data_IF_292923206281
#
_entry.id   IF_292923206281
#
_cell.length_a   1.000
_cell.length_b   1.000
_cell.length_c   1.000
_cell.angle_alpha   90.00
_cell.angle_beta   90.00
_cell.angle_gamma   90.00
#
_symmetry.space_group_name_H-M   'P 1'
#
loop_
_entity.id
_entity.type
_entity.pdbx_description
1 polymer ?
2 non-polymer ?
3 non-polymer ?
4 water ?
#
# COMPACT_ATOMS: atom_id res chain seq x y z
N UNK A 23 -13.06 -30.99 -11.40
CA UNK A 23 -12.19 -29.78 -11.31
C UNK A 23 -10.98 -30.09 -10.46
N UNK A 24 -10.62 -31.38 -10.39
CA UNK A 24 -9.58 -31.83 -9.45
C UNK A 24 -8.15 -31.46 -9.84
N UNK A 25 -7.87 -31.36 -11.16
CA UNK A 25 -6.49 -31.17 -11.63
C UNK A 25 -6.10 -29.72 -11.84
N UNK A 26 -4.80 -29.46 -11.88
CA UNK A 26 -4.33 -28.09 -12.16
C UNK A 26 -4.86 -27.51 -13.48
N UNK A 27 -5.32 -28.40 -14.37
CA UNK A 27 -5.90 -27.97 -15.67
C UNK A 27 -7.38 -27.56 -15.58
N UNK A 28 -7.93 -27.56 -14.36
CA UNK A 28 -9.36 -27.26 -14.14
C UNK A 28 -9.75 -25.88 -14.71
N UNK A 29 -10.89 -25.84 -15.40
CA UNK A 29 -11.48 -24.55 -15.77
C UNK A 29 -11.73 -23.68 -14.55
N UNK A 30 -12.19 -24.28 -13.46
CA UNK A 30 -12.51 -23.52 -12.24
C UNK A 30 -11.29 -22.75 -11.75
N UNK A 31 -10.12 -23.38 -11.73
CA UNK A 31 -8.91 -22.67 -11.26
C UNK A 31 -8.62 -21.45 -12.16
N UNK A 32 -8.73 -21.65 -13.46
CA UNK A 32 -8.49 -20.56 -14.41
C UNK A 32 -9.55 -19.45 -14.25
N UNK A 33 -10.79 -19.85 -14.04
CA UNK A 33 -11.88 -18.88 -13.75
C UNK A 33 -11.55 -18.03 -12.55
N UNK A 34 -11.03 -18.63 -11.46
CA UNK A 34 -10.76 -17.86 -10.23
C UNK A 34 -9.68 -16.82 -10.55
N UNK A 35 -8.64 -17.27 -11.22
CA UNK A 35 -7.53 -16.38 -11.53
C UNK A 35 -7.98 -15.25 -12.47
N UNK A 36 -8.75 -15.61 -13.51
CA UNK A 36 -9.34 -14.60 -14.43
C UNK A 36 -10.18 -13.55 -13.68
N UNK A 37 -11.04 -14.03 -12.79
CA UNK A 37 -11.85 -13.15 -11.94
C UNK A 37 -10.95 -12.17 -11.12
N UNK A 38 -9.91 -12.71 -10.51
CA UNK A 38 -8.98 -11.89 -9.71
C UNK A 38 -8.29 -10.82 -10.57
N UNK A 39 -7.77 -11.24 -11.73
CA UNK A 39 -7.05 -10.32 -12.62
C UNK A 39 -7.98 -9.19 -13.10
N UNK A 40 -9.21 -9.57 -13.44
CA UNK A 40 -10.20 -8.60 -13.93
C UNK A 40 -10.55 -7.58 -12.85
N UNK A 41 -10.73 -8.04 -11.61
CA UNK A 41 -11.04 -7.17 -10.47
C UNK A 41 -9.91 -6.17 -10.21
N UNK A 42 -8.67 -6.65 -10.20
CA UNK A 42 -7.51 -5.81 -10.06
C UNK A 42 -7.27 -5.24 -8.65
N UNK A 43 -6.12 -4.56 -8.49
CA UNK A 43 -5.72 -4.07 -7.15
C UNK A 43 -6.74 -3.11 -6.58
N UNK A 44 -7.54 -2.46 -7.43
CA UNK A 44 -8.68 -1.65 -6.98
C UNK A 44 -9.56 -2.47 -6.00
N UNK A 45 -9.75 -3.75 -6.32
CA UNK A 45 -10.56 -4.61 -5.45
C UNK A 45 -9.71 -5.41 -4.46
N UNK A 46 -8.49 -5.78 -4.84
CA UNK A 46 -7.66 -6.58 -3.93
C UNK A 46 -7.36 -5.82 -2.64
N UNK A 47 -7.16 -4.50 -2.74
CA UNK A 47 -6.54 -3.74 -1.65
C UNK A 47 -7.41 -2.64 -1.03
N UNK A 48 -8.71 -2.63 -1.33
CA UNK A 48 -9.60 -1.60 -0.82
C UNK A 48 -10.97 -2.21 -0.60
N UNK A 49 -11.40 -2.24 0.66
CA UNK A 49 -12.67 -2.84 1.07
C UNK A 49 -13.90 -2.36 0.26
N UNK A 50 -14.73 -3.31 -0.19
CA UNK A 50 -15.91 -3.02 -1.00
C UNK A 50 -16.85 -4.18 -0.84
N UNK A 51 -18.03 -3.92 -0.24
CA UNK A 51 -18.98 -4.99 0.02
C UNK A 51 -19.55 -5.64 -1.25
N UNK A 52 -19.65 -4.87 -2.35
CA UNK A 52 -20.14 -5.44 -3.62
C UNK A 52 -19.13 -6.49 -4.11
N UNK A 53 -17.84 -6.17 -3.99
CA UNK A 53 -16.82 -7.13 -4.41
C UNK A 53 -16.89 -8.38 -3.50
N UNK A 54 -17.10 -8.18 -2.20
CA UNK A 54 -17.19 -9.33 -1.29
C UNK A 54 -18.35 -10.24 -1.75
N UNK A 55 -19.48 -9.61 -2.02
CA UNK A 55 -20.69 -10.30 -2.51
C UNK A 55 -20.40 -11.08 -3.78
N UNK A 56 -19.74 -10.40 -4.71
CA UNK A 56 -19.46 -10.97 -5.98
C UNK A 56 -18.52 -12.22 -5.85
N UNK A 57 -17.47 -12.07 -5.07
CA UNK A 57 -16.48 -13.14 -4.85
C UNK A 57 -17.23 -14.33 -4.22
N UNK A 58 -18.09 -14.05 -3.26
CA UNK A 58 -18.86 -15.12 -2.61
C UNK A 58 -19.84 -15.84 -3.58
N UNK A 59 -20.57 -15.05 -4.38
CA UNK A 59 -21.49 -15.61 -5.37
C UNK A 59 -20.77 -16.58 -6.32
N UNK A 60 -19.59 -16.19 -6.80
CA UNK A 60 -18.82 -17.02 -7.74
C UNK A 60 -18.22 -18.28 -7.06
N UNK A 61 -17.54 -18.08 -5.93
CA UNK A 61 -16.53 -19.05 -5.48
C UNK A 61 -16.70 -19.62 -4.08
N UNK A 62 -17.86 -19.39 -3.45
CA UNK A 62 -18.10 -20.04 -2.14
C UNK A 62 -17.89 -21.56 -2.24
N UNK A 63 -18.49 -22.21 -3.24
CA UNK A 63 -18.36 -23.69 -3.35
C UNK A 63 -16.91 -24.11 -3.52
N UNK A 64 -16.18 -23.37 -4.35
CA UNK A 64 -14.76 -23.62 -4.57
C UNK A 64 -13.98 -23.51 -3.26
N UNK A 65 -14.29 -22.50 -2.44
CA UNK A 65 -13.61 -22.35 -1.14
C UNK A 65 -13.75 -23.63 -0.34
N UNK A 66 -14.99 -24.10 -0.24
CA UNK A 66 -15.25 -25.29 0.57
C UNK A 66 -14.60 -26.56 0.03
N UNK A 67 -14.56 -26.69 -1.29
CA UNK A 67 -13.88 -27.83 -1.94
C UNK A 67 -12.39 -27.80 -1.58
N UNK A 68 -11.78 -26.64 -1.71
CA UNK A 68 -10.35 -26.49 -1.35
C UNK A 68 -10.13 -26.88 0.14
N UNK A 69 -11.00 -26.35 1.02
CA UNK A 69 -10.92 -26.63 2.47
C UNK A 69 -11.17 -28.11 2.78
N UNK A 70 -11.91 -28.81 1.92
CA UNK A 70 -12.18 -30.25 2.11
C UNK A 70 -11.06 -31.10 1.53
N UNK A 71 -10.02 -30.44 1.02
CA UNK A 71 -8.84 -31.14 0.42
C UNK A 71 -9.21 -31.89 -0.86
N UNK A 72 -10.12 -31.31 -1.63
CA UNK A 72 -10.53 -31.89 -2.93
C UNK A 72 -9.70 -31.33 -4.07
N UNK A 73 -9.00 -30.22 -3.82
CA UNK A 73 -8.28 -29.52 -4.88
C UNK A 73 -6.76 -29.51 -4.72
N UNK A 74 -6.21 -30.47 -3.96
CA UNK A 74 -4.78 -30.51 -3.71
C UNK A 74 -4.00 -30.64 -5.01
N UNK A 75 -4.63 -31.26 -6.01
CA UNK A 75 -4.06 -31.40 -7.34
C UNK A 75 -3.68 -30.07 -7.99
N UNK A 76 -4.29 -28.98 -7.52
CA UNK A 76 -3.98 -27.64 -8.07
C UNK A 76 -2.54 -27.22 -7.75
N UNK A 77 -1.93 -27.88 -6.77
CA UNK A 77 -0.50 -27.61 -6.50
C UNK A 77 0.38 -27.92 -7.72
N UNK A 78 -0.13 -28.71 -8.67
CA UNK A 78 0.67 -29.04 -9.85
C UNK A 78 0.98 -27.83 -10.77
N UNK A 79 0.09 -26.82 -10.78
CA UNK A 79 0.19 -25.66 -11.70
C UNK A 79 0.45 -24.37 -10.95
N UNK A 80 1.16 -23.43 -11.56
CA UNK A 80 1.45 -22.17 -10.90
C UNK A 80 0.18 -21.34 -10.71
N UNK A 81 -0.59 -21.11 -11.79
CA UNK A 81 -1.81 -20.31 -11.61
C UNK A 81 -2.89 -21.03 -10.81
N UNK A 82 -2.98 -22.35 -10.94
CA UNK A 82 -3.93 -23.09 -10.09
C UNK A 82 -3.51 -23.02 -8.61
N UNK A 83 -2.21 -22.97 -8.34
CA UNK A 83 -1.77 -22.78 -6.95
C UNK A 83 -2.11 -21.36 -6.47
N UNK A 84 -1.94 -20.38 -7.36
CA UNK A 84 -2.44 -19.02 -7.06
C UNK A 84 -3.93 -19.05 -6.69
N UNK A 85 -4.75 -19.77 -7.47
CA UNK A 85 -6.17 -19.94 -7.16
C UNK A 85 -6.36 -20.48 -5.73
N UNK A 86 -5.56 -21.47 -5.33
CA UNK A 86 -5.62 -21.97 -3.94
C UNK A 86 -5.39 -20.85 -2.91
N UNK A 87 -4.41 -19.99 -3.17
CA UNK A 87 -4.10 -18.88 -2.25
C UNK A 87 -5.34 -17.96 -2.16
N UNK A 88 -5.94 -17.69 -3.31
CA UNK A 88 -7.08 -16.77 -3.38
C UNK A 88 -8.27 -17.37 -2.66
N UNK A 89 -8.47 -18.67 -2.79
CA UNK A 89 -9.57 -19.32 -2.06
C UNK A 89 -9.35 -19.47 -0.54
N UNK A 90 -8.10 -19.70 -0.12
CA UNK A 90 -7.84 -20.10 1.27
C UNK A 90 -7.28 -18.99 2.17
N UNK A 91 -6.73 -17.96 1.55
CA UNK A 91 -6.19 -16.79 2.24
C UNK A 91 -7.02 -15.52 1.98
N UNK A 92 -7.41 -15.28 0.73
CA UNK A 92 -8.16 -14.05 0.42
C UNK A 92 -9.67 -14.16 0.65
N UNK A 93 -10.26 -15.18 0.04
CA UNK A 93 -11.73 -15.41 0.16
C UNK A 93 -12.28 -15.24 1.61
N UNK A 94 -11.66 -15.89 2.62
CA UNK A 94 -12.19 -15.76 4.00
C UNK A 94 -12.16 -14.33 4.51
N UNK A 95 -11.16 -13.56 4.09
CA UNK A 95 -11.05 -12.16 4.51
C UNK A 95 -12.05 -11.22 3.83
N UNK A 96 -12.48 -11.59 2.63
CA UNK A 96 -13.57 -10.86 1.97
C UNK A 96 -14.93 -11.31 2.44
N UNK A 97 -15.11 -12.61 2.66
CA UNK A 97 -16.46 -13.18 2.73
C UNK A 97 -16.92 -13.66 4.08
N UNK A 98 -15.99 -13.74 5.06
CA UNK A 98 -16.37 -14.22 6.40
C UNK A 98 -16.04 -13.17 7.48
N UNK A 99 -16.08 -11.89 7.10
CA UNK A 99 -15.62 -10.78 7.95
C UNK A 99 -16.26 -10.81 9.33
N UNK A 100 -15.49 -10.48 10.36
CA UNK A 100 -16.06 -10.36 11.72
C UNK A 100 -16.28 -11.67 12.45
N UNK A 101 -15.83 -12.78 11.85
CA UNK A 101 -16.00 -14.12 12.42
C UNK A 101 -14.72 -14.95 12.45
N UNK A 102 -14.73 -16.00 13.26
CA UNK A 102 -13.56 -16.89 13.37
C UNK A 102 -13.30 -17.62 12.04
N UNK A 103 -14.33 -17.66 11.17
CA UNK A 103 -14.18 -18.26 9.84
C UNK A 103 -13.12 -17.53 9.02
N UNK A 104 -12.86 -16.26 9.34
CA UNK A 104 -11.84 -15.50 8.59
C UNK A 104 -10.44 -16.17 8.64
N UNK A 105 -10.17 -16.95 9.72
CA UNK A 105 -8.83 -17.52 9.96
C UNK A 105 -8.80 -19.05 9.83
N UNK A 106 -9.97 -19.66 9.63
CA UNK A 106 -10.10 -21.12 9.75
C UNK A 106 -9.22 -21.91 8.77
N UNK A 107 -8.98 -21.35 7.58
CA UNK A 107 -8.18 -22.09 6.55
C UNK A 107 -6.77 -21.50 6.42
N UNK A 108 -6.38 -20.65 7.36
CA UNK A 108 -5.04 -20.04 7.27
C UNK A 108 -3.92 -21.09 7.37
N UNK A 109 -4.00 -22.03 8.33
CA UNK A 109 -2.95 -23.06 8.38
C UNK A 109 -2.84 -23.84 7.06
N UNK A 110 -3.98 -24.14 6.44
CA UNK A 110 -3.97 -24.81 5.13
C UNK A 110 -3.36 -23.94 4.04
N UNK A 111 -3.73 -22.67 4.03
CA UNK A 111 -3.15 -21.72 3.04
C UNK A 111 -1.63 -21.66 3.15
N UNK A 112 -1.13 -21.62 4.39
CA UNK A 112 0.31 -21.54 4.65
C UNK A 112 1.01 -22.80 4.18
N UNK A 113 0.40 -23.94 4.47
CA UNK A 113 0.94 -25.24 4.09
C UNK A 113 1.05 -25.28 2.55
N UNK A 114 -0.02 -24.86 1.87
CA UNK A 114 0.01 -24.80 0.42
C UNK A 114 0.96 -23.75 -0.14
N UNK A 115 1.05 -22.57 0.51
CA UNK A 115 2.00 -21.52 0.06
C UNK A 115 3.43 -22.07 0.07
N UNK A 116 3.79 -22.71 1.18
CA UNK A 116 5.11 -23.36 1.29
C UNK A 116 5.38 -24.33 0.11
N UNK A 117 4.40 -25.19 -0.15
CA UNK A 117 4.53 -26.18 -1.23
C UNK A 117 4.64 -25.51 -2.61
N UNK A 118 3.83 -24.48 -2.83
CA UNK A 118 3.86 -23.73 -4.10
C UNK A 118 5.20 -23.05 -4.32
N UNK A 119 5.76 -22.46 -3.26
CA UNK A 119 7.04 -21.80 -3.35
C UNK A 119 8.15 -22.84 -3.62
N UNK A 120 8.01 -24.01 -2.99
CA UNK A 120 8.98 -25.07 -3.20
C UNK A 120 9.01 -25.50 -4.66
N UNK A 121 7.83 -25.42 -5.31
CA UNK A 121 7.72 -25.80 -6.72
C UNK A 121 8.09 -24.65 -7.65
N UNK A 122 8.38 -23.47 -7.09
CA UNK A 122 8.79 -22.29 -7.90
C UNK A 122 7.61 -21.49 -8.47
N UNK A 123 6.39 -21.81 -8.01
CA UNK A 123 5.18 -21.21 -8.59
C UNK A 123 5.09 -19.69 -8.46
N UNK A 124 5.60 -19.16 -7.34
CA UNK A 124 5.53 -17.70 -7.10
C UNK A 124 6.35 -16.97 -8.18
N UNK A 125 7.45 -17.59 -8.60
CA UNK A 125 8.33 -16.97 -9.61
C UNK A 125 7.73 -17.12 -10.99
N UNK A 126 6.77 -18.04 -11.14
CA UNK A 126 6.16 -18.33 -12.45
C UNK A 126 4.98 -17.42 -12.75
N UNK A 127 4.38 -16.77 -11.75
CA UNK A 127 3.29 -15.80 -12.02
C UNK A 127 3.89 -14.39 -12.15
N UNK A 128 3.09 -13.45 -12.66
CA UNK A 128 3.56 -12.08 -12.80
C UNK A 128 3.90 -11.44 -11.46
N UNK A 129 4.73 -10.42 -11.55
CA UNK A 129 5.19 -9.73 -10.35
C UNK A 129 4.02 -9.21 -9.51
N UNK A 130 2.97 -8.68 -10.17
CA UNK A 130 1.76 -8.11 -9.56
C UNK A 130 1.00 -9.13 -8.70
N UNK A 131 1.08 -10.41 -9.11
CA UNK A 131 0.32 -11.49 -8.44
C UNK A 131 1.14 -12.26 -7.42
N UNK A 132 2.44 -12.08 -7.46
CA UNK A 132 3.35 -12.83 -6.60
C UNK A 132 3.03 -12.74 -5.10
N UNK A 133 2.65 -11.54 -4.65
CA UNK A 133 2.39 -11.31 -3.23
C UNK A 133 1.32 -12.27 -2.65
N UNK A 134 0.40 -12.73 -3.48
CA UNK A 134 -0.63 -13.68 -2.98
C UNK A 134 -0.12 -15.03 -2.46
N UNK A 135 1.07 -15.44 -2.92
CA UNK A 135 1.76 -16.60 -2.36
C UNK A 135 2.43 -16.27 -1.01
N UNK A 136 2.58 -14.98 -0.69
CA UNK A 136 3.37 -14.56 0.51
C UNK A 136 2.46 -14.12 1.66
N UNK A 137 1.28 -13.63 1.30
CA UNK A 137 0.33 -13.13 2.30
C UNK A 137 -0.01 -14.19 3.40
N UNK A 138 -0.13 -15.49 3.04
CA UNK A 138 -0.38 -16.48 4.13
C UNK A 138 0.70 -16.40 5.22
N UNK A 139 1.94 -16.06 4.85
CA UNK A 139 3.00 -15.96 5.87
C UNK A 139 2.80 -14.69 6.73
N UNK A 140 2.39 -13.59 6.11
CA UNK A 140 2.06 -12.37 6.86
C UNK A 140 0.87 -12.59 7.81
N UNK A 141 -0.01 -13.52 7.45
CA UNK A 141 -1.23 -13.75 8.23
C UNK A 141 -1.09 -14.77 9.34
N UNK A 142 0.08 -15.40 9.44
CA UNK A 142 0.32 -16.42 10.47
C UNK A 142 0.84 -15.80 11.77
N UNK A 143 0.33 -16.30 12.90
CA UNK A 143 0.79 -15.83 14.21
C UNK A 143 2.00 -16.66 14.65
N UNK A 144 3.11 -16.51 13.94
CA UNK A 144 4.36 -17.17 14.31
C UNK A 144 5.50 -16.48 13.62
N UNK A 145 6.57 -16.35 14.42
CA UNK A 145 7.71 -15.55 14.05
C UNK A 145 8.42 -16.05 12.82
N UNK A 146 8.56 -17.38 12.69
CA UNK A 146 9.25 -17.94 11.50
C UNK A 146 8.53 -17.50 10.23
N UNK A 147 7.19 -17.63 10.23
CA UNK A 147 6.37 -17.24 9.07
C UNK A 147 6.56 -15.76 8.76
N UNK A 148 6.58 -14.93 9.79
CA UNK A 148 6.74 -13.48 9.56
C UNK A 148 8.08 -13.12 8.93
N UNK A 149 9.14 -13.75 9.43
CA UNK A 149 10.48 -13.49 8.89
C UNK A 149 10.53 -13.97 7.46
N UNK A 150 9.91 -15.11 7.20
CA UNK A 150 9.82 -15.61 5.83
C UNK A 150 9.05 -14.65 4.92
N UNK A 151 7.94 -14.10 5.42
CA UNK A 151 7.18 -13.09 4.65
C UNK A 151 8.04 -11.89 4.29
N UNK A 152 8.82 -11.37 5.25
CA UNK A 152 9.66 -10.20 4.96
C UNK A 152 10.73 -10.54 3.89
N UNK A 153 11.35 -11.72 3.99
CA UNK A 153 12.34 -12.16 3.01
C UNK A 153 11.73 -12.27 1.63
N UNK A 154 10.54 -12.85 1.57
CA UNK A 154 9.88 -13.04 0.28
C UNK A 154 9.45 -11.72 -0.35
N UNK A 155 9.07 -10.75 0.47
CA UNK A 155 8.64 -9.44 -0.06
C UNK A 155 9.81 -8.49 -0.37
N UNK A 156 11.01 -8.82 0.10
CA UNK A 156 12.15 -7.91 -0.14
C UNK A 156 12.31 -7.57 -1.65
N UNK A 157 12.36 -8.61 -2.54
CA UNK A 157 12.46 -8.28 -3.98
C UNK A 157 11.29 -7.49 -4.52
N UNK A 158 10.10 -7.65 -3.95
CA UNK A 158 8.92 -6.89 -4.42
C UNK A 158 9.09 -5.42 -4.02
N UNK A 159 9.76 -5.21 -2.90
CA UNK A 159 10.07 -3.85 -2.39
C UNK A 159 8.87 -2.95 -2.07
N UNK A 160 9.15 -1.65 -1.93
CA UNK A 160 8.13 -0.63 -1.69
C UNK A 160 7.07 -1.01 -0.69
N UNK A 161 5.81 -0.80 -1.06
CA UNK A 161 4.72 -1.03 -0.14
C UNK A 161 4.52 -2.51 0.22
N UNK A 162 4.90 -3.43 -0.68
CA UNK A 162 4.78 -4.86 -0.36
C UNK A 162 5.62 -5.15 0.86
N UNK A 163 6.86 -4.67 0.80
CA UNK A 163 7.81 -4.85 1.90
C UNK A 163 7.32 -4.14 3.20
N UNK A 164 6.89 -2.89 3.06
CA UNK A 164 6.33 -2.14 4.17
C UNK A 164 5.22 -2.96 4.87
N UNK A 165 4.27 -3.51 4.09
CA UNK A 165 3.16 -4.27 4.71
C UNK A 165 3.65 -5.54 5.44
N UNK A 166 4.60 -6.24 4.83
CA UNK A 166 5.16 -7.45 5.49
C UNK A 166 5.84 -7.09 6.83
N UNK A 167 6.51 -5.95 6.87
CA UNK A 167 7.20 -5.49 8.07
C UNK A 167 6.22 -5.04 9.13
N UNK A 168 5.12 -4.40 8.71
CA UNK A 168 4.02 -4.01 9.62
C UNK A 168 3.47 -5.22 10.37
N UNK A 169 3.24 -6.31 9.62
CA UNK A 169 2.71 -7.52 10.23
C UNK A 169 3.75 -8.12 11.17
N UNK A 170 5.01 -8.21 10.72
CA UNK A 170 6.07 -8.86 11.54
C UNK A 170 6.24 -8.14 12.87
N UNK A 171 6.13 -6.81 12.87
CA UNK A 171 6.33 -6.06 14.11
C UNK A 171 5.29 -6.42 15.18
N UNK A 172 4.03 -6.59 14.77
CA UNK A 172 2.97 -6.94 15.71
C UNK A 172 3.23 -8.32 16.32
N UNK A 173 3.55 -9.29 15.48
CA UNK A 173 3.79 -10.65 15.93
C UNK A 173 5.05 -10.74 16.80
N UNK A 174 6.12 -10.03 16.44
CA UNK A 174 7.33 -10.12 17.25
C UNK A 174 7.09 -9.45 18.62
N UNK A 175 6.14 -8.51 18.67
CA UNK A 175 5.83 -7.80 19.89
C UNK A 175 4.87 -8.59 20.81
N UNK A 176 3.85 -9.21 20.23
CA UNK A 176 2.79 -9.85 21.01
C UNK A 176 2.72 -11.36 20.88
N UNK A 177 3.39 -11.90 19.88
CA UNK A 177 3.24 -13.32 19.50
C UNK A 177 1.95 -13.67 18.75
N UNK A 178 1.14 -12.65 18.45
CA UNK A 178 -0.16 -12.82 17.80
C UNK A 178 -0.72 -11.45 17.41
N UNK A 179 -1.87 -11.45 16.72
CA UNK A 179 -2.54 -10.21 16.33
C UNK A 179 -3.62 -9.92 17.35
N UNK A 180 -3.39 -8.94 18.22
CA UNK A 180 -4.37 -8.61 19.25
C UNK A 180 -5.71 -8.22 18.70
N UNK A 181 -5.78 -7.67 17.47
CA UNK A 181 -7.07 -7.35 16.85
C UNK A 181 -7.99 -8.59 16.74
N UNK A 182 -7.42 -9.81 16.78
CA UNK A 182 -8.23 -11.03 16.63
C UNK A 182 -8.81 -11.54 17.96
N UNK A 183 -8.38 -10.93 19.07
CA UNK A 183 -8.68 -11.48 20.43
C UNK A 183 -10.17 -11.62 20.70
N UNK A 184 -10.95 -10.63 20.29
CA UNK A 184 -12.40 -10.67 20.54
C UNK A 184 -13.03 -11.84 19.81
N UNK A 185 -12.70 -11.95 18.52
CA UNK A 185 -13.29 -12.97 17.66
C UNK A 185 -12.85 -14.38 18.13
N UNK A 186 -11.62 -14.48 18.61
CA UNK A 186 -11.09 -15.77 19.04
C UNK A 186 -11.28 -16.06 20.53
N UNK A 187 -11.91 -15.14 21.26
CA UNK A 187 -12.17 -15.34 22.69
C UNK A 187 -10.88 -15.54 23.51
N UNK A 188 -9.86 -14.77 23.17
CA UNK A 188 -8.59 -14.74 23.90
C UNK A 188 -8.58 -13.55 24.83
N UNK A 189 -7.92 -13.75 25.97
CA UNK A 189 -7.77 -12.71 26.97
C UNK A 189 -6.70 -11.71 26.53
N UNK A 190 -7.11 -10.46 26.42
CA UNK A 190 -6.28 -9.37 25.97
C UNK A 190 -5.39 -8.93 27.12
N UNK A 191 -4.09 -8.84 26.88
CA UNK A 191 -3.16 -8.45 27.97
C UNK A 191 -3.17 -6.93 28.13
N UNK A 192 -2.66 -6.42 29.27
CA UNK A 192 -2.56 -4.96 29.46
C UNK A 192 -1.87 -4.23 28.30
N UNK A 193 -0.72 -4.73 27.86
CA UNK A 193 0.01 -4.10 26.74
C UNK A 193 -0.73 -4.18 25.40
N UNK A 194 -1.37 -5.31 25.14
CA UNK A 194 -2.26 -5.41 23.99
C UNK A 194 -3.42 -4.43 24.11
N UNK A 195 -3.99 -4.29 25.30
CA UNK A 195 -5.14 -3.40 25.46
C UNK A 195 -4.69 -1.99 25.09
N UNK A 196 -3.53 -1.60 25.61
CA UNK A 196 -2.87 -0.34 25.32
C UNK A 196 -2.73 -0.10 23.81
N UNK A 197 -2.15 -1.09 23.13
CA UNK A 197 -1.93 -1.07 21.69
C UNK A 197 -3.24 -0.87 20.91
N UNK A 198 -4.27 -1.63 21.28
CA UNK A 198 -5.60 -1.57 20.64
C UNK A 198 -6.29 -0.23 20.86
N UNK A 199 -6.30 0.21 22.12
CA UNK A 199 -6.91 1.48 22.52
C UNK A 199 -6.29 2.68 21.79
N UNK A 200 -5.03 2.54 21.38
CA UNK A 200 -4.28 3.64 20.77
C UNK A 200 -4.13 3.55 19.24
N UNK A 201 -4.96 2.72 18.60
CA UNK A 201 -5.00 2.62 17.15
C UNK A 201 -5.55 1.28 16.70
N UNK B 26 29.41 24.57 -1.80
CA UNK B 26 29.08 23.11 -1.90
C UNK B 26 27.83 22.76 -1.12
N UNK B 27 26.69 22.78 -1.81
CA UNK B 27 25.50 22.17 -1.24
C UNK B 27 25.38 20.76 -1.85
N UNK B 28 26.30 20.39 -2.74
CA UNK B 28 26.33 19.05 -3.36
C UNK B 28 26.32 17.93 -2.30
N UNK B 29 27.15 18.09 -1.27
CA UNK B 29 27.24 17.09 -0.17
C UNK B 29 25.93 16.92 0.56
N UNK B 30 25.23 18.04 0.76
CA UNK B 30 23.94 18.02 1.45
C UNK B 30 22.90 17.24 0.64
N UNK B 31 22.85 17.48 -0.66
CA UNK B 31 21.90 16.70 -1.52
C UNK B 31 22.21 15.20 -1.45
N UNK B 32 23.49 14.87 -1.49
CA UNK B 32 23.93 13.47 -1.42
C UNK B 32 23.50 12.84 -0.06
N UNK B 33 23.69 13.60 1.03
CA UNK B 33 23.32 13.16 2.37
C UNK B 33 21.80 12.88 2.48
N UNK B 34 20.98 13.75 1.88
CA UNK B 34 19.52 13.56 1.91
C UNK B 34 19.15 12.21 1.23
N UNK B 35 19.72 12.00 0.04
CA UNK B 35 19.42 10.79 -0.70
C UNK B 35 19.88 9.55 0.08
N UNK B 36 21.09 9.61 0.64
CA UNK B 36 21.62 8.45 1.40
C UNK B 36 20.79 8.16 2.65
N UNK B 37 20.35 9.22 3.33
CA UNK B 37 19.44 9.08 4.48
C UNK B 37 18.18 8.29 4.05
N UNK B 38 17.58 8.73 2.94
CA UNK B 38 16.32 8.16 2.49
C UNK B 38 16.53 6.75 1.96
N UNK B 39 17.53 6.58 1.12
CA UNK B 39 17.82 5.27 0.53
C UNK B 39 18.04 4.20 1.62
N UNK B 40 18.84 4.53 2.65
CA UNK B 40 19.15 3.57 3.72
C UNK B 40 17.96 3.30 4.64
N UNK B 41 17.15 4.32 4.88
CA UNK B 41 15.91 4.15 5.64
C UNK B 41 15.03 3.13 4.92
N UNK B 42 14.84 3.31 3.62
CA UNK B 42 14.17 2.28 2.79
C UNK B 42 12.67 2.17 2.97
N UNK B 43 12.06 1.26 2.21
CA UNK B 43 10.60 1.12 2.25
C UNK B 43 10.07 0.64 3.59
N UNK B 44 10.90 0.16 4.50
CA UNK B 44 10.32 -0.03 5.84
C UNK B 44 10.11 1.26 6.67
N UNK B 45 10.62 2.40 6.19
CA UNK B 45 10.39 3.67 6.87
C UNK B 45 9.63 4.68 6.02
N UNK B 46 9.75 4.60 4.69
CA UNK B 46 9.12 5.60 3.81
C UNK B 46 7.61 5.74 3.98
N UNK B 47 6.95 4.65 4.37
CA UNK B 47 5.51 4.69 4.44
C UNK B 47 4.96 4.50 5.83
N UNK B 48 5.84 4.39 6.83
CA UNK B 48 5.41 4.12 8.19
C UNK B 48 5.02 5.42 8.92
N UNK B 49 4.36 5.33 10.06
CA UNK B 49 4.15 6.53 10.86
C UNK B 49 4.92 6.33 12.14
N UNK B 50 6.17 6.73 12.14
CA UNK B 50 7.06 6.54 13.26
C UNK B 50 7.49 7.94 13.70
N UNK B 51 7.03 8.36 14.87
CA UNK B 51 7.36 9.72 15.31
C UNK B 51 8.89 9.90 15.47
N UNK B 52 9.60 8.84 15.87
CA UNK B 52 11.07 8.93 16.04
C UNK B 52 11.73 9.21 14.70
N UNK B 53 11.28 8.50 13.66
CA UNK B 53 11.86 8.69 12.31
C UNK B 53 11.54 10.11 11.83
N UNK B 54 10.32 10.55 12.08
CA UNK B 54 9.87 11.89 11.62
C UNK B 54 10.75 12.95 12.30
N UNK B 55 10.99 12.78 13.60
CA UNK B 55 11.85 13.69 14.35
C UNK B 55 13.29 13.70 13.84
N UNK B 56 13.78 12.51 13.49
CA UNK B 56 15.17 12.37 13.01
C UNK B 56 15.28 13.14 11.68
N UNK B 57 14.34 12.87 10.76
CA UNK B 57 14.26 13.50 9.42
C UNK B 57 14.18 15.03 9.63
N UNK B 58 13.31 15.44 10.56
CA UNK B 58 13.10 16.88 10.79
C UNK B 58 14.37 17.54 11.33
N UNK B 59 14.96 16.95 12.36
CA UNK B 59 16.10 17.60 12.99
C UNK B 59 17.32 17.66 12.04
N UNK B 60 17.49 16.65 11.20
CA UNK B 60 18.57 16.68 10.23
C UNK B 60 18.37 17.67 9.04
N UNK B 61 17.15 17.71 8.49
CA UNK B 61 16.92 18.41 7.23
C UNK B 61 15.95 19.59 7.24
N UNK B 62 15.46 20.00 8.42
CA UNK B 62 14.60 21.19 8.51
C UNK B 62 15.24 22.37 7.79
N UNK B 63 16.52 22.65 8.03
CA UNK B 63 17.13 23.84 7.40
C UNK B 63 17.18 23.69 5.88
N UNK B 64 17.48 22.48 5.42
CA UNK B 64 17.48 22.19 3.99
C UNK B 64 16.08 22.42 3.35
N UNK B 65 15.03 21.95 4.03
CA UNK B 65 13.68 22.12 3.53
C UNK B 65 13.42 23.62 3.29
N UNK B 66 13.73 24.43 4.30
CA UNK B 66 13.45 25.85 4.17
C UNK B 66 14.32 26.51 3.10
N UNK B 67 15.58 26.12 3.00
CA UNK B 67 16.46 26.65 1.96
C UNK B 67 15.85 26.34 0.59
N UNK B 68 15.38 25.11 0.38
CA UNK B 68 14.75 24.73 -0.90
C UNK B 68 13.48 25.58 -1.14
N UNK B 69 12.68 25.79 -0.06
CA UNK B 69 11.42 26.53 -0.16
C UNK B 69 11.66 28.03 -0.40
N UNK B 70 12.85 28.52 -0.04
CA UNK B 70 13.23 29.94 -0.30
C UNK B 70 13.91 30.10 -1.67
N UNK B 71 13.96 29.00 -2.45
CA UNK B 71 14.58 29.03 -3.78
C UNK B 71 16.09 29.26 -3.74
N UNK B 72 16.74 28.74 -2.69
CA UNK B 72 18.19 28.79 -2.58
C UNK B 72 18.87 27.56 -3.18
N UNK B 73 18.07 26.54 -3.50
CA UNK B 73 18.65 25.26 -3.97
C UNK B 73 18.20 24.88 -5.40
N UNK B 74 17.80 25.88 -6.19
CA UNK B 74 17.30 25.60 -7.55
C UNK B 74 18.38 24.94 -8.41
N UNK B 75 19.65 25.19 -8.09
CA UNK B 75 20.79 24.58 -8.81
C UNK B 75 20.80 23.06 -8.75
N UNK B 76 20.11 22.48 -7.74
CA UNK B 76 20.02 21.05 -7.63
C UNK B 76 19.26 20.44 -8.81
N UNK B 77 18.55 21.25 -9.58
CA UNK B 77 17.94 20.75 -10.80
C UNK B 77 18.96 20.24 -11.82
N UNK B 78 20.22 20.64 -11.67
CA UNK B 78 21.23 20.23 -12.64
C UNK B 78 21.61 18.75 -12.55
N UNK B 79 21.32 18.10 -11.43
CA UNK B 79 21.72 16.70 -11.26
C UNK B 79 20.56 15.80 -10.90
N UNK B 80 20.67 14.52 -11.25
CA UNK B 80 19.59 13.56 -10.98
C UNK B 80 19.40 13.31 -9.49
N UNK B 81 20.48 12.94 -8.77
CA UNK B 81 20.34 12.72 -7.34
C UNK B 81 19.95 14.00 -6.60
N UNK B 82 20.53 15.14 -7.00
CA UNK B 82 20.20 16.40 -6.33
C UNK B 82 18.73 16.79 -6.60
N UNK B 83 18.22 16.45 -7.78
CA UNK B 83 16.79 16.67 -8.04
C UNK B 83 15.91 15.73 -7.20
N UNK B 84 16.37 14.49 -7.05
CA UNK B 84 15.67 13.57 -6.15
C UNK B 84 15.62 14.21 -4.76
N UNK B 85 16.74 14.79 -4.30
CA UNK B 85 16.79 15.44 -2.97
C UNK B 85 15.73 16.53 -2.85
N UNK B 86 15.56 17.34 -3.91
CA UNK B 86 14.46 18.34 -3.91
C UNK B 86 13.07 17.71 -3.69
N UNK B 87 12.81 16.61 -4.38
CA UNK B 87 11.55 15.87 -4.20
C UNK B 87 11.39 15.47 -2.71
N UNK B 88 12.46 14.92 -2.12
CA UNK B 88 12.37 14.44 -0.75
C UNK B 88 12.16 15.62 0.20
N UNK B 89 12.79 16.75 -0.09
CA UNK B 89 12.63 17.94 0.75
C UNK B 89 11.26 18.61 0.62
N UNK B 90 10.68 18.59 -0.60
CA UNK B 90 9.49 19.43 -0.89
C UNK B 90 8.16 18.67 -0.94
N UNK B 91 8.24 17.36 -1.13
CA UNK B 91 7.08 16.50 -1.22
C UNK B 91 7.00 15.55 -0.01
N UNK B 92 8.12 14.89 0.32
CA UNK B 92 8.07 13.91 1.41
C UNK B 92 8.26 14.54 2.79
N UNK B 93 9.30 15.35 2.97
CA UNK B 93 9.55 16.01 4.24
C UNK B 93 8.29 16.64 4.94
N UNK B 94 7.48 17.43 4.20
CA UNK B 94 6.27 18.01 4.81
C UNK B 94 5.31 16.97 5.35
N UNK B 95 5.24 15.84 4.63
CA UNK B 95 4.33 14.75 4.98
C UNK B 95 4.82 13.92 6.19
N UNK B 96 6.13 14.00 6.49
CA UNK B 96 6.66 13.37 7.68
C UNK B 96 6.66 14.30 8.89
N UNK B 97 6.94 15.58 8.63
CA UNK B 97 7.38 16.51 9.65
C UNK B 97 6.39 17.64 9.99
N UNK B 98 5.40 17.87 9.11
CA UNK B 98 4.36 18.87 9.33
C UNK B 98 2.96 18.23 9.41
N UNK B 99 2.89 16.99 9.90
CA UNK B 99 1.63 16.21 9.82
C UNK B 99 0.43 16.94 10.42
N UNK B 100 -0.74 16.83 9.78
CA UNK B 100 -2.02 17.34 10.36
C UNK B 100 -2.19 18.85 10.26
N UNK B 101 -1.34 19.52 9.46
CA UNK B 101 -1.34 20.98 9.31
C UNK B 101 -1.30 21.40 7.83
N UNK B 102 -1.68 22.63 7.55
CA UNK B 102 -1.69 23.13 6.14
C UNK B 102 -0.25 23.16 5.61
N UNK B 103 0.73 23.11 6.52
CA UNK B 103 2.14 23.07 6.10
C UNK B 103 2.47 21.79 5.29
N UNK B 104 1.68 20.73 5.48
CA UNK B 104 1.92 19.50 4.69
C UNK B 104 1.85 19.74 3.18
N UNK B 105 1.08 20.76 2.77
CA UNK B 105 0.80 21.05 1.35
C UNK B 105 1.49 22.31 0.84
N UNK B 106 2.18 23.02 1.74
CA UNK B 106 2.63 24.37 1.45
C UNK B 106 3.61 24.41 0.31
N UNK B 107 4.45 23.38 0.17
CA UNK B 107 5.49 23.39 -0.88
C UNK B 107 5.14 22.45 -2.05
N UNK B 108 3.90 21.96 -2.07
CA UNK B 108 3.46 21.09 -3.13
C UNK B 108 3.53 21.70 -4.56
N UNK B 109 3.06 22.96 -4.73
CA UNK B 109 3.22 23.59 -6.05
C UNK B 109 4.68 23.70 -6.49
N UNK B 110 5.58 24.05 -5.57
CA UNK B 110 7.01 24.11 -5.90
C UNK B 110 7.52 22.70 -6.25
N UNK B 111 7.12 21.69 -5.47
CA UNK B 111 7.56 20.29 -5.75
C UNK B 111 7.10 19.85 -7.14
N UNK B 112 5.87 20.20 -7.52
CA UNK B 112 5.36 19.81 -8.85
C UNK B 112 6.14 20.55 -9.98
N UNK B 113 6.39 21.82 -9.76
CA UNK B 113 7.22 22.62 -10.67
C UNK B 113 8.59 21.97 -10.91
N UNK B 114 9.29 21.65 -9.84
CA UNK B 114 10.60 21.03 -9.94
C UNK B 114 10.47 19.62 -10.53
N UNK B 115 9.43 18.87 -10.16
CA UNK B 115 9.31 17.50 -10.72
C UNK B 115 9.15 17.56 -12.24
N UNK B 116 8.32 18.50 -12.70
CA UNK B 116 8.11 18.72 -14.15
C UNK B 116 9.46 19.00 -14.86
N UNK B 117 10.27 19.85 -14.25
CA UNK B 117 11.55 20.25 -14.81
C UNK B 117 12.52 19.07 -14.80
N UNK B 118 12.54 18.31 -13.68
CA UNK B 118 13.43 17.14 -13.55
C UNK B 118 13.10 16.09 -14.59
N UNK B 119 11.81 15.86 -14.83
CA UNK B 119 11.37 14.91 -15.86
C UNK B 119 11.76 15.42 -17.27
N UNK B 120 11.55 16.71 -17.51
CA UNK B 120 12.06 17.33 -18.77
C UNK B 120 13.57 17.07 -18.98
N UNK B 121 14.35 17.16 -17.91
CA UNK B 121 15.79 16.86 -17.96
C UNK B 121 16.18 15.37 -17.95
N UNK B 122 15.19 14.48 -17.82
CA UNK B 122 15.47 13.01 -17.85
C UNK B 122 15.94 12.39 -16.53
N UNK B 123 15.93 13.19 -15.47
CA UNK B 123 16.44 12.74 -14.18
C UNK B 123 15.67 11.54 -13.59
N UNK B 124 14.35 11.51 -13.80
CA UNK B 124 13.56 10.35 -13.34
C UNK B 124 14.07 9.05 -13.97
N UNK B 125 14.40 9.12 -15.24
CA UNK B 125 14.82 7.93 -16.00
C UNK B 125 16.24 7.52 -15.69
N UNK B 126 16.97 8.48 -15.10
CA UNK B 126 18.37 8.28 -14.69
C UNK B 126 18.48 7.49 -13.39
N UNK B 127 17.40 7.46 -12.62
CA UNK B 127 17.48 6.77 -11.32
C UNK B 127 16.65 5.49 -11.34
N UNK B 128 17.06 4.52 -10.52
CA UNK B 128 16.42 3.21 -10.56
C UNK B 128 14.96 3.31 -10.12
N UNK B 129 14.18 2.29 -10.51
CA UNK B 129 12.75 2.26 -10.27
C UNK B 129 12.38 2.38 -8.81
N UNK B 130 13.21 1.84 -7.92
CA UNK B 130 13.00 1.90 -6.45
C UNK B 130 12.85 3.34 -5.94
N UNK B 131 13.62 4.25 -6.51
CA UNK B 131 13.58 5.65 -6.07
C UNK B 131 12.85 6.58 -7.04
N UNK B 132 12.64 6.11 -8.27
CA UNK B 132 12.03 6.94 -9.32
C UNK B 132 10.66 7.51 -8.96
N UNK B 133 9.91 6.75 -8.19
CA UNK B 133 8.55 7.13 -7.80
C UNK B 133 8.51 8.46 -7.05
N UNK B 134 9.59 8.83 -6.37
CA UNK B 134 9.59 10.12 -5.68
C UNK B 134 9.54 11.35 -6.61
N UNK B 135 9.93 11.16 -7.88
CA UNK B 135 9.70 12.18 -8.92
C UNK B 135 8.22 12.30 -9.34
N UNK B 136 7.41 11.28 -9.02
CA UNK B 136 6.04 11.19 -9.55
C UNK B 136 4.97 11.51 -8.50
N UNK B 137 5.28 11.23 -7.25
CA UNK B 137 4.33 11.52 -6.17
C UNK B 137 3.81 12.97 -6.12
N UNK B 138 4.64 13.98 -6.46
CA UNK B 138 4.09 15.38 -6.51
C UNK B 138 2.84 15.51 -7.39
N UNK B 139 2.79 14.75 -8.49
CA UNK B 139 1.60 14.76 -9.38
C UNK B 139 0.39 14.10 -8.71
N UNK B 140 0.62 13.00 -7.97
CA UNK B 140 -0.49 12.40 -7.19
C UNK B 140 -0.95 13.29 -6.03
N UNK B 141 -0.05 14.14 -5.56
CA UNK B 141 -0.40 15.03 -4.44
C UNK B 141 -1.06 16.35 -4.87
N UNK B 142 -1.08 16.61 -6.17
CA UNK B 142 -1.71 17.85 -6.69
C UNK B 142 -3.21 17.69 -6.85
N UNK B 143 -3.96 18.69 -6.37
CA UNK B 143 -5.44 18.68 -6.49
C UNK B 143 -5.82 19.24 -7.83
N UNK B 144 -5.57 18.45 -8.87
CA UNK B 144 -5.66 18.92 -10.24
C UNK B 144 -5.80 17.67 -11.09
N UNK B 145 -6.92 17.54 -11.78
CA UNK B 145 -7.16 16.32 -12.58
C UNK B 145 -6.09 16.08 -13.66
N UNK B 146 -5.59 17.14 -14.31
CA UNK B 146 -4.48 17.02 -15.29
C UNK B 146 -3.24 16.38 -14.63
N UNK B 147 -2.89 16.85 -13.44
CA UNK B 147 -1.75 16.27 -12.72
C UNK B 147 -1.97 14.79 -12.41
N UNK B 148 -3.18 14.44 -12.02
CA UNK B 148 -3.52 13.07 -11.65
C UNK B 148 -3.39 12.16 -12.86
N UNK B 149 -3.92 12.60 -14.01
CA UNK B 149 -3.78 11.80 -15.23
C UNK B 149 -2.29 11.63 -15.56
N UNK B 150 -1.51 12.69 -15.37
CA UNK B 150 -0.08 12.59 -15.62
C UNK B 150 0.60 11.58 -14.68
N UNK B 151 0.21 11.60 -13.40
CA UNK B 151 0.76 10.71 -12.38
C UNK B 151 0.48 9.23 -12.79
N UNK B 152 -0.74 8.97 -13.29
CA UNK B 152 -1.08 7.63 -13.77
C UNK B 152 -0.21 7.20 -14.94
N UNK B 153 0.04 8.11 -15.88
CA UNK B 153 0.92 7.84 -17.00
C UNK B 153 2.36 7.55 -16.52
N UNK B 154 2.82 8.36 -15.60
CA UNK B 154 4.22 8.20 -15.12
C UNK B 154 4.41 6.90 -14.34
N UNK B 155 3.42 6.53 -13.55
CA UNK B 155 3.50 5.25 -12.78
C UNK B 155 3.19 3.99 -13.58
N UNK B 156 2.57 4.20 -14.74
CA UNK B 156 2.15 3.08 -15.58
C UNK B 156 3.26 1.99 -15.77
N UNK B 157 4.47 2.37 -16.25
CA UNK B 157 5.54 1.37 -16.40
C UNK B 157 6.02 0.76 -15.10
N UNK B 158 5.82 1.46 -13.98
CA UNK B 158 6.22 0.94 -12.67
C UNK B 158 5.24 -0.15 -12.23
N UNK B 159 3.97 0.01 -12.57
CA UNK B 159 2.92 -0.96 -12.18
C UNK B 159 2.82 -1.16 -10.65
N UNK B 160 2.30 -2.33 -10.26
CA UNK B 160 2.23 -2.73 -8.85
C UNK B 160 1.50 -1.74 -7.97
N UNK B 161 1.95 -1.66 -6.72
CA UNK B 161 1.27 -0.82 -5.73
C UNK B 161 1.40 0.65 -6.02
N UNK B 162 2.54 1.06 -6.62
CA UNK B 162 2.72 2.50 -6.94
C UNK B 162 1.69 2.96 -7.98
N UNK B 163 1.53 2.14 -9.03
CA UNK B 163 0.46 2.43 -10.03
C UNK B 163 -0.94 2.43 -9.40
N UNK B 164 -1.23 1.39 -8.62
CA UNK B 164 -2.51 1.30 -7.92
C UNK B 164 -2.81 2.59 -7.12
N UNK B 165 -1.83 3.08 -6.38
CA UNK B 165 -2.11 4.23 -5.52
C UNK B 165 -2.25 5.52 -6.33
N UNK B 166 -1.50 5.61 -7.44
CA UNK B 166 -1.67 6.71 -8.39
C UNK B 166 -3.12 6.66 -8.96
N UNK B 167 -3.59 5.46 -9.30
CA UNK B 167 -4.94 5.32 -9.85
C UNK B 167 -6.01 5.65 -8.80
N UNK B 168 -5.78 5.23 -7.56
CA UNK B 168 -6.70 5.53 -6.48
C UNK B 168 -6.84 7.05 -6.26
N UNK B 169 -5.70 7.75 -6.22
CA UNK B 169 -5.70 9.20 -6.00
C UNK B 169 -6.45 9.89 -7.15
N UNK B 170 -6.21 9.40 -8.37
CA UNK B 170 -6.83 9.95 -9.54
C UNK B 170 -8.34 9.77 -9.47
N UNK B 171 -8.76 8.58 -9.05
CA UNK B 171 -10.19 8.30 -8.93
C UNK B 171 -10.86 9.26 -7.95
N UNK B 172 -10.15 9.65 -6.89
CA UNK B 172 -10.74 10.58 -5.92
C UNK B 172 -10.99 11.95 -6.55
N UNK B 173 -10.00 12.44 -7.32
CA UNK B 173 -9.95 13.77 -7.99
C UNK B 173 -10.79 13.97 -9.30
N UNK B 174 -10.84 12.96 -10.16
CA UNK B 174 -11.73 12.98 -11.34
C UNK B 174 -13.14 13.35 -10.89
N UNK B 175 -13.57 12.68 -9.82
CA UNK B 175 -14.86 12.89 -9.19
C UNK B 175 -15.01 14.34 -8.66
N UNK B 176 -14.11 14.74 -7.77
CA UNK B 176 -14.30 15.95 -6.96
C UNK B 176 -13.55 17.23 -7.37
N UNK B 177 -12.44 17.07 -8.08
CA UNK B 177 -11.55 18.19 -8.37
C UNK B 177 -10.50 18.40 -7.29
N UNK B 178 -10.62 17.57 -6.24
CA UNK B 178 -9.86 17.67 -5.00
C UNK B 178 -10.08 16.44 -4.07
N UNK B 179 -9.38 16.45 -2.94
CA UNK B 179 -9.28 15.43 -1.87
C UNK B 179 -10.09 15.87 -0.65
N UNK B 180 -11.28 15.27 -0.46
CA UNK B 180 -12.11 15.58 0.71
C UNK B 180 -11.40 15.42 2.03
N UNK B 181 -10.44 14.50 2.14
CA UNK B 181 -9.74 14.33 3.41
C UNK B 181 -9.00 15.61 3.85
N UNK B 182 -8.78 16.53 2.90
CA UNK B 182 -8.07 17.79 3.23
C UNK B 182 -8.99 18.92 3.67
N UNK B 183 -10.31 18.69 3.59
CA UNK B 183 -11.30 19.77 3.86
C UNK B 183 -11.11 20.39 5.26
N UNK B 184 -10.80 19.58 6.27
CA UNK B 184 -10.63 20.10 7.62
C UNK B 184 -9.44 21.04 7.65
N UNK B 185 -8.32 20.58 7.11
CA UNK B 185 -7.11 21.37 7.10
C UNK B 185 -7.28 22.65 6.27
N UNK B 186 -8.00 22.55 5.17
CA UNK B 186 -8.12 23.70 4.25
C UNK B 186 -9.38 24.52 4.55
N UNK B 187 -10.08 24.22 5.64
CA UNK B 187 -11.29 24.94 6.03
C UNK B 187 -12.32 25.02 4.88
N UNK B 188 -12.54 23.88 4.24
CA UNK B 188 -13.53 23.75 3.14
C UNK B 188 -14.78 23.08 3.66
N UNK B 189 -15.91 23.61 3.20
CA UNK B 189 -17.21 23.07 3.46
C UNK B 189 -17.31 21.82 2.60
N UNK B 190 -17.45 20.70 3.26
CA UNK B 190 -17.58 19.44 2.58
C UNK B 190 -18.96 19.44 1.97
N UNK B 191 -19.03 19.21 0.66
CA UNK B 191 -20.32 19.11 -0.02
C UNK B 191 -21.02 17.84 0.47
N UNK B 192 -22.33 17.72 0.15
CA UNK B 192 -23.06 16.48 0.48
C UNK B 192 -22.42 15.23 -0.11
N UNK B 193 -22.02 15.29 -1.38
CA UNK B 193 -21.38 14.16 -2.02
C UNK B 193 -20.00 13.85 -1.40
N UNK B 194 -19.23 14.88 -1.09
CA UNK B 194 -17.95 14.67 -0.41
C UNK B 194 -18.18 14.10 0.99
N UNK B 195 -19.16 14.66 1.69
CA UNK B 195 -19.48 14.20 3.04
C UNK B 195 -19.75 12.70 3.05
N UNK B 196 -20.68 12.25 2.23
CA UNK B 196 -21.02 10.83 2.16
C UNK B 196 -19.88 9.98 1.59
N UNK B 197 -19.00 10.62 0.83
CA UNK B 197 -17.77 9.98 0.39
C UNK B 197 -16.83 9.74 1.57
N UNK B 198 -16.82 10.68 2.51
CA UNK B 198 -15.92 10.62 3.65
C UNK B 198 -16.39 9.62 4.69
N UNK B 199 -17.68 9.63 5.00
CA UNK B 199 -18.20 8.70 5.99
C UNK B 199 -18.07 7.25 5.55
N UNK B 200 -18.03 7.02 4.24
CA UNK B 200 -17.91 5.67 3.72
C UNK B 200 -16.45 5.28 3.42
N UNK B 201 -15.79 4.70 4.42
CA UNK B 201 -14.39 4.25 4.28
C UNK B 201 -13.39 5.37 4.63
X LIG C 1 -0.88 -33.82 -14.28
X LIG D 1 -3.44 -6.73 15.50
X LIG E 1 8.36 0.05 9.40
X LIG F 1 7.09 -2.30 -10.38
X LIG G 1 5.07 -1.30 -6.23
X LIG H 1 -9.62 12.34 0.07
#
# INVERSE_FOLDING_TARGET
XGSSHHHHHHSSGRENLYFQGHMKNDTAALAADIVDFWKKAGPDKWFDKDAAFDNHFHDRFRDAHFAAARRELDGWLEGAESSLALMLLLDQFPRNCFRGTAHMYATDPLARFFADEAIRRGHDQAVSEDLRVFFYLPFSHAEDIAAQQRACDLNQPLGGLYLHHAEEHRDIVERFGRFPHRNGILLRETTPEERQYLEEGGFSGGS
XGSSHHHHHHSSGRENLYFQGHXKNDTAALAADIVDFWKKAGPDKWFDKDAAFDNHFHDRFRDAHFAAARRELDGWLEGAESSLALMLLLDQFPRNCFRGTAHMYATDPLARFFADEAIRRGHDQAVSEDLRVFFYLPFSHAEDIAAQQRACDLNQPLGGLYLHHAEEHRDIVERFGRFPHRNGILLRETTPEERQYLEEGGFSGGS
CA CA
CL CL
CA CA
CA CA
CL CL
CL CL
#
